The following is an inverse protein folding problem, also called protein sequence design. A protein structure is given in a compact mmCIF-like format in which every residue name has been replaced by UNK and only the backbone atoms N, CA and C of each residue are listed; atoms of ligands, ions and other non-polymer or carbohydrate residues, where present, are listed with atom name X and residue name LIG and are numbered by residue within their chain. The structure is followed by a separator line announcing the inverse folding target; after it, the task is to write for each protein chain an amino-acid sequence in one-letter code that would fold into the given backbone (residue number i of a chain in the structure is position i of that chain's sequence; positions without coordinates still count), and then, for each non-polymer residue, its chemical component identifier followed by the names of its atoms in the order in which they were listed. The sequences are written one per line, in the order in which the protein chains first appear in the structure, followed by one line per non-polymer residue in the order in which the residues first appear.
data_IF_429487656776
#
_entry.id   IF_429487656776
#
_cell.length_a   1.000
_cell.length_b   1.000
_cell.length_c   1.000
_cell.angle_alpha   90.00
_cell.angle_beta   90.00
_cell.angle_gamma   90.00
#
_symmetry.space_group_name_H-M   'P 1'
#
loop_
_entity.id
_entity.type
_entity.pdbx_description
1 polymer ?
#
# COMPACT_ATOMS: atom_id res chain seq x y z
N UNK A 1 6.17 18.97 15.67
CA UNK A 1 4.17 18.47 15.59
C UNK A 1 3.85 19.03 13.89
N UNK A 2 4.46 18.04 13.24
CA UNK A 2 3.67 18.57 11.75
C UNK A 2 2.57 18.18 11.56
N UNK A 3 1.66 19.39 10.85
CA UNK A 3 0.58 19.04 11.09
C UNK A 3 -0.04 18.13 10.00
N UNK A 4 -0.71 17.17 10.48
CA UNK A 4 -1.43 16.05 8.89
C UNK A 4 -2.33 16.51 8.53
N UNK A 5 -2.12 16.31 7.30
CA UNK A 5 -2.94 16.51 5.73
C UNK A 5 -3.98 15.83 5.80
N UNK A 6 -5.24 16.38 5.29
CA UNK A 6 -6.55 15.44 5.23
C UNK A 6 -6.43 14.18 4.31
N UNK A 7 -5.57 14.14 2.78
CA UNK A 7 -4.93 12.63 2.65
C UNK A 7 -4.23 11.47 3.63
N UNK A 8 -3.60 12.53 4.59
CA UNK A 8 -2.56 11.74 5.31
C UNK A 8 -3.85 10.76 6.38
N UNK A 9 -4.25 11.80 6.73
CA UNK A 9 -5.50 11.26 7.98
C UNK A 9 -6.09 10.50 7.54
N UNK A 10 -6.58 10.29 6.25
CA UNK A 10 -7.86 9.41 5.78
C UNK A 10 -7.10 8.15 5.17
N UNK A 11 -5.86 8.14 4.35
CA UNK A 11 -4.94 7.12 4.33
C UNK A 11 -4.72 6.31 5.83
N UNK A 12 -4.12 6.85 7.04
CA UNK A 12 -3.78 5.96 8.29
C UNK A 12 -5.35 5.87 8.68
N UNK A 13 -6.45 5.95 8.41
CA UNK A 13 -7.98 5.78 8.80
C UNK A 13 -8.04 4.35 8.15
N UNK A 14 -7.86 4.35 7.07
CA UNK A 14 -8.53 3.67 5.99
C UNK A 14 -7.22 1.97 6.73
N UNK A 15 -6.31 2.24 7.17
CA UNK A 15 -5.03 1.27 7.86
C UNK A 15 -6.06 0.36 8.84
N UNK A 16 -6.42 1.68 10.00
CA UNK A 16 -6.96 1.66 11.12
C UNK A 16 -8.31 0.58 11.09
N UNK A 17 -9.26 0.52 9.84
CA UNK A 17 -10.13 0.24 9.76
C UNK A 17 -9.53 -1.46 9.50
N UNK A 18 -9.01 -1.38 8.58
CA UNK A 18 -8.33 -2.63 7.30
C UNK A 18 -7.53 -3.58 8.88
N UNK A 19 -6.77 -2.95 9.88
CA UNK A 19 -6.07 -4.03 10.96
C UNK A 19 -7.16 -3.93 11.97
N UNK A 20 -8.99 -3.14 12.41
CA UNK A 20 -10.22 -3.61 13.30
C UNK A 20 -10.36 -4.32 12.28
N UNK A 21 -10.71 -4.71 11.06
CA UNK A 21 -11.16 -6.11 10.67
C UNK A 21 -10.15 -7.33 10.38
N UNK A 22 -9.33 -7.08 11.12
CA UNK A 22 -8.19 -8.16 11.10
C UNK A 22 -7.22 -8.44 9.99
N UNK A 23 -6.77 -7.30 8.94
CA UNK A 23 -5.99 -7.58 8.26
C UNK A 23 -4.84 -6.74 8.44
N UNK A 24 -3.72 -7.17 8.11
CA UNK A 24 -2.67 -6.37 7.39
C UNK A 24 -2.89 -5.04 6.97
N UNK A 25 -2.77 -4.26 7.35
CA UNK A 25 -2.54 -2.69 6.51
C UNK A 25 -1.22 -1.95 6.35
N UNK A 26 -1.02 -0.88 5.59
CA UNK A 26 0.80 -0.52 5.69
C UNK A 26 0.69 0.40 4.57
N UNK A 27 0.82 1.78 4.84
CA UNK A 27 1.59 2.77 3.47
C UNK A 27 2.45 1.58 2.82
N UNK A 28 2.44 2.26 1.72
CA UNK A 28 3.40 1.62 0.62
C UNK A 28 4.21 2.48 -0.62
N UNK A 29 5.26 2.10 -0.89
CA UNK A 29 5.21 3.23 -2.49
C UNK A 29 5.98 4.14 -2.06
N UNK A 30 5.92 5.20 -2.92
CA UNK A 30 6.04 6.39 -3.06
C UNK A 30 6.06 7.43 -1.77
N UNK A 31 5.03 7.54 -1.19
CA UNK A 31 4.21 7.76 -0.16
C UNK A 31 5.22 7.82 1.22
N UNK A 32 5.72 6.66 1.06
CA UNK A 32 6.97 6.60 2.33
C UNK A 32 7.54 6.91 2.41
N UNK A 33 8.51 6.80 1.27
CA UNK A 33 9.59 7.78 0.53
C UNK A 33 9.66 9.07 0.65
N UNK A 34 8.43 9.50 0.46
CA UNK A 34 8.06 11.09 0.27
C UNK A 34 8.49 11.88 2.27
N UNK A 35 7.17 10.91 2.72
CA UNK A 35 7.58 10.76 4.09
C UNK A 35 8.50 10.81 4.58
N UNK A 36 9.70 9.95 4.53
CA UNK A 36 11.11 9.94 4.79
C UNK A 36 12.12 10.88 4.57
N UNK A 37 11.44 11.43 3.43
CA UNK A 37 12.58 12.69 3.12
C UNK A 37 11.64 14.02 3.79
N UNK A 38 10.91 14.17 4.53
CA UNK A 38 10.15 14.89 4.82
C UNK A 38 8.87 15.96 4.07
N UNK A 39 8.99 15.27 2.97
CA UNK A 39 7.62 15.88 1.78
C UNK A 39 6.47 15.63 1.94
N UNK A 40 5.60 16.32 1.67
CA UNK A 40 3.96 15.70 1.80
C UNK A 40 3.63 14.65 0.03
N UNK A 41 3.44 13.46 0.98
CA UNK A 41 3.43 12.78 -0.46
C UNK A 41 1.91 13.15 -1.47
N UNK A 42 2.01 13.68 -2.74
CA UNK A 42 0.79 13.74 -3.54
C UNK A 42 0.04 12.84 -3.61
N UNK A 43 0.03 11.57 -3.55
CA UNK A 43 -0.94 10.13 -3.41
C UNK A 43 -0.58 9.00 -2.65
N UNK A 44 -1.38 8.22 -2.06
CA UNK A 44 -1.16 7.81 -0.79
C UNK A 44 -1.41 6.38 -1.15
N UNK A 45 -0.96 5.43 -0.95
CA UNK A 45 -0.91 4.54 -1.14
C UNK A 45 -0.99 2.65 0.19
N UNK A 46 -1.79 1.90 0.22
CA UNK A 46 -2.18 1.20 1.23
C UNK A 46 -2.07 -0.16 1.07
N UNK A 47 -1.18 -0.82 1.14
CA UNK A 47 -0.94 -2.47 1.01
C UNK A 47 -2.08 -3.35 2.07
N UNK A 48 -2.25 -3.90 1.96
CA UNK A 48 -2.98 -4.77 2.80
C UNK A 48 -3.24 -6.61 2.33
N UNK A 49 -3.76 -7.07 3.24
CA UNK A 49 -3.40 -8.56 3.07
C UNK A 49 -5.27 -8.96 2.92
N UNK A 50 -6.20 -7.50 3.02
CA UNK A 50 -7.74 -7.41 2.52
C UNK A 50 -7.94 -7.65 1.09
N UNK A 51 -8.82 -8.46 0.36
CA UNK A 51 -9.09 -8.92 -0.73
C UNK A 51 -9.73 -7.35 -1.68
N UNK A 52 -10.07 -7.62 -2.85
CA UNK A 52 -10.67 -6.02 -3.50
C UNK A 52 -12.15 -6.36 -2.60
N UNK A 53 -12.95 -7.69 -2.34
CA UNK A 53 -13.90 -7.54 -2.07
C UNK A 53 -14.51 -7.35 -0.90
N UNK A 54 -13.87 -7.77 0.26
CA UNK A 54 -13.32 -7.47 1.59
C UNK A 54 -13.17 -5.55 1.45
N UNK A 55 -12.47 -5.29 1.23
CA UNK A 55 -12.10 -3.80 1.15
C UNK A 55 -13.41 -3.12 0.43
N UNK A 56 -14.08 -3.83 -0.60
CA UNK A 56 -15.38 -2.96 -0.98
C UNK A 56 -16.68 -3.35 0.12
N UNK A 57 -16.19 -4.35 0.93
CA UNK A 57 -17.88 -4.71 1.97
C UNK A 57 -17.22 -3.79 2.86
N UNK A 58 -16.23 -3.74 3.20
CA UNK A 58 -15.66 -2.40 4.65
C UNK A 58 -15.54 -1.10 4.56
N UNK A 59 -15.81 -0.43 2.85
CA UNK A 59 -15.78 0.68 2.67
C UNK A 59 -16.94 1.09 1.96
N UNK A 60 -17.33 0.39 1.66
CA UNK A 60 -19.21 0.59 0.66
C UNK A 60 -18.63 0.62 -0.60
N UNK A 61 -19.46 -0.12 -1.10
CA UNK A 61 -20.07 -0.25 -3.13
C UNK A 61 -19.74 1.28 -3.45
N UNK A 62 -20.05 2.31 -2.79
CA UNK A 62 -20.05 3.95 -3.46
C UNK A 62 -19.04 4.89 -2.98
N UNK A 63 -18.06 4.45 -2.01
CA UNK A 63 -16.84 5.18 -1.80
C UNK A 63 -16.04 4.30 -2.23
N UNK A 64 -16.03 2.77 -3.27
CA UNK A 64 -14.67 2.09 -3.68
C UNK A 64 -15.26 2.05 -5.36
N UNK A 65 -14.13 2.40 -6.37
CA UNK A 65 -13.22 2.24 -7.46
C UNK A 65 -12.56 0.77 -7.52
N UNK A 66 -13.42 0.04 -8.31
CA UNK A 66 -13.12 -1.52 -8.96
C UNK A 66 -11.95 -1.09 -9.96
N UNK A 67 -11.88 0.08 -10.26
CA UNK A 67 -11.22 0.05 -11.32
C UNK A 67 -9.40 -0.78 -11.86
N UNK A 68 -9.06 -1.37 -10.77
CA UNK A 68 -7.58 -2.04 -10.35
C UNK A 68 -7.74 -3.44 -9.96
N UNK A 69 -9.78 -4.03 -9.83
CA UNK A 69 -9.89 -4.77 -9.16
C UNK A 69 -9.29 -6.55 -9.64
N UNK A 70 -8.96 -6.45 -11.05
CA UNK A 70 -8.27 -7.65 -11.46
C UNK A 70 -7.06 -7.99 -11.49
N UNK A 71 -6.18 -6.58 -10.82
CA UNK A 71 -5.09 -6.20 -10.25
C UNK A 71 -4.93 -6.14 -8.58
N UNK A 72 -5.61 -6.75 -8.21
CA UNK A 72 -5.81 -6.74 -6.44
C UNK A 72 -6.24 -5.21 -6.00
N UNK A 73 -6.36 -4.45 -6.72
CA UNK A 73 -5.88 -2.90 -5.86
C UNK A 73 -7.54 -2.29 -6.17
N UNK A 74 -8.19 -1.85 -5.34
CA UNK A 74 -9.44 -0.85 -4.97
C UNK A 74 -8.83 0.48 -4.66
N UNK A 75 -9.64 1.66 -5.33
CA UNK A 75 -9.20 2.85 -4.82
C UNK A 75 -10.24 3.61 -3.88
N UNK A 76 -10.12 4.04 -3.04
CA UNK A 76 -11.15 4.00 -1.92
C UNK A 76 -11.27 5.74 -1.80
N UNK A 77 -12.20 6.49 -1.80
CA UNK A 77 -12.69 7.82 -2.31
C UNK A 77 -12.73 8.06 -0.56
N UNK A 78 -12.04 8.68 -0.57
CA UNK A 78 -12.59 9.72 0.80
C UNK A 78 -13.21 11.21 0.61
N UNK A 79 -13.21 12.03 1.67
CA UNK A 79 -14.22 13.23 1.93
C UNK A 79 -13.30 14.42 1.11
N UNK A 80 -14.05 15.22 0.03
CA UNK A 80 -13.49 16.00 -0.94
C UNK A 80 -11.98 16.37 -0.71
N UNK A 81 -11.45 17.17 0.51
CA UNK A 81 -10.23 17.42 0.95
C UNK A 81 -9.37 16.41 0.72
N UNK A 82 -9.45 15.12 1.24
CA UNK A 82 -8.97 14.01 1.64
C UNK A 82 -8.34 12.99 0.31
N UNK A 83 -9.23 13.38 -0.89
CA UNK A 83 -9.17 12.52 -2.11
C UNK A 83 -9.20 11.53 -2.23
N UNK A 84 -8.60 10.37 -2.94
CA UNK A 84 -8.27 9.25 -3.14
C UNK A 84 -7.31 8.72 -2.75
N UNK A 85 -7.27 7.57 -1.95
CA UNK A 85 -6.36 6.38 -1.48
C UNK A 85 -6.42 5.19 -1.86
N UNK A 86 -5.34 4.73 -2.79
CA UNK A 86 -5.33 3.39 -3.34
C UNK A 86 -5.06 1.99 -2.42
N UNK A 87 -5.83 1.24 -2.43
CA UNK A 87 -5.61 -0.17 -1.52
C UNK A 87 -5.32 -1.28 -2.26
N UNK A 88 -4.13 -1.42 -2.47
CA UNK A 88 -3.81 -3.05 -3.17
C UNK A 88 -3.08 -4.05 -2.31
N UNK A 89 -3.62 -5.33 -2.97
CA UNK A 89 -3.53 -6.42 -1.78
C UNK A 89 -2.49 -7.29 -2.47
N UNK A 90 -1.45 -7.26 -0.53
CA UNK A 90 -0.45 -7.99 -0.89
C UNK A 90 -0.86 -9.68 -1.86
N UNK A 91 -0.09 -9.61 -2.78
CA UNK A 91 -0.67 -10.98 -3.31
C UNK A 91 1.18 -11.40 -3.71
N UNK A 92 1.12 -12.90 -4.06
CA UNK A 92 2.13 -13.66 -4.90
C UNK A 92 1.13 -14.09 -6.01
N UNK A 93 1.40 -13.75 -7.17
CA UNK A 93 1.31 -14.61 -8.59
C UNK A 93 1.66 -16.17 -8.98
N UNK A 94 0.44 -16.08 -8.70
CA UNK A 94 0.52 -18.01 -8.89
C UNK A 94 1.22 -18.00 -10.71
N UNK A 95 2.01 -18.93 -10.49
CA UNK A 95 2.33 -19.18 -12.04
C UNK A 95 1.61 -18.98 -12.89
N UNK A 96 1.04 -18.40 -13.80
CA UNK A 96 0.57 -18.27 -14.73
C UNK A 96 0.65 -19.79 -15.77
N UNK A 97 -0.34 -20.37 -15.45
CA UNK A 97 -1.10 -21.55 -16.08
C UNK A 97 -1.99 -20.85 -17.10
N UNK A 98 -1.13 -21.46 -18.58
CA UNK A 98 -2.38 -21.06 -19.41
C UNK A 98 -3.42 -20.04 -19.44
N UNK A 99 -3.15 -18.84 -19.20
CA UNK A 99 -4.53 -18.15 -19.62
C UNK A 99 -5.29 -17.87 -18.97
N UNK A 100 -5.65 -18.41 -18.15
CA UNK A 100 -6.75 -18.58 -17.10
C UNK A 100 -6.64 -17.84 -16.04
N UNK A 101 -7.01 -17.34 -15.20
CA UNK A 101 -7.04 -16.45 -13.82
C UNK A 101 -6.86 -17.23 -13.17
N UNK A 102 -5.52 -16.82 -11.82
CA UNK A 102 -4.94 -18.03 -11.22
C UNK A 102 -6.42 -18.06 -10.04
N UNK A 103 -6.99 -19.11 -9.88
CA UNK A 103 -7.48 -19.83 -9.03
C UNK A 103 -6.85 -19.20 -7.60
N UNK A 104 -6.26 -19.01 -7.58
CA UNK A 104 -6.04 -18.64 -6.11
C UNK A 104 -4.48 -17.33 -5.92
N UNK A 105 -4.95 -16.00 -5.71
CA UNK A 105 -4.21 -15.27 -5.11
C UNK A 105 -3.53 -15.32 -3.79
N UNK A 106 -2.52 -16.38 -4.36
CA UNK A 106 -1.90 -16.82 -2.52
C UNK A 106 -1.15 -15.06 -1.92
N UNK A 107 -1.64 -15.32 -0.45
CA UNK A 107 -1.46 -14.12 0.40
C UNK A 107 0.38 -13.76 0.00
N UNK A 108 0.54 -12.67 0.18
CA UNK A 108 2.28 -12.81 0.64
C UNK A 108 2.58 -11.52 1.61
N UNK A 109 3.59 -12.01 2.13
CA UNK A 109 4.08 -11.11 3.51
C UNK A 109 4.39 -9.61 2.61
N UNK A 110 4.60 -8.42 3.41
CA UNK A 110 5.11 -7.25 3.14
C UNK A 110 6.14 -7.61 2.68
N UNK A 111 6.94 -8.22 3.03
CA UNK A 111 8.78 -8.82 2.16
C UNK A 111 8.64 -9.12 1.32
N UNK A 112 7.84 -10.23 1.09
CA UNK A 112 7.64 -10.89 -0.38
C UNK A 112 7.25 -9.92 -1.28
N UNK A 113 6.21 -9.07 -0.89
CA UNK A 113 5.72 -7.92 -2.00
C UNK A 113 7.04 -6.62 -1.89
N UNK A 114 7.90 -6.84 -1.32
CA UNK A 114 9.32 -5.37 -1.00
C UNK A 114 10.04 -6.39 -2.75
N UNK A 115 10.28 -7.54 -2.57
CA UNK A 115 11.15 -8.12 -3.40
C UNK A 115 11.05 -7.80 -4.38
N UNK A 116 9.86 -8.02 -5.18
CA UNK A 116 9.27 -7.74 -6.37
C UNK A 116 8.92 -6.07 -7.36
N UNK A 117 9.26 -5.50 -6.14
CA UNK A 117 8.62 -3.50 -6.77
C UNK A 117 10.29 -3.43 -7.21
N UNK A 118 10.23 -2.27 -8.47
CA UNK A 118 10.63 -1.99 -9.41
C UNK A 118 12.33 -1.30 -8.14
N UNK A 119 12.05 -0.39 -7.10
CA UNK A 119 13.21 0.06 -7.06
C UNK A 119 13.47 0.06 -5.55
N UNK A 120 14.37 -0.69 -4.52
CA UNK A 120 14.96 -0.55 -3.25
C UNK A 120 14.20 0.83 -2.35
N UNK A 121 13.89 2.13 -3.22
CA UNK A 121 13.57 3.62 -2.14
C UNK A 121 12.15 3.14 -2.34
N UNK A 122 11.27 1.89 -3.68
CA UNK A 122 10.00 2.67 -3.55
C UNK A 122 9.02 0.95 -2.75
N UNK A 123 10.32 0.50 -2.44
CA UNK A 123 10.01 -1.14 -1.56
C UNK A 123 10.11 -0.92 -0.12
N UNK A 124 10.00 0.17 0.45
CA UNK A 124 9.64 0.37 1.85
C UNK A 124 8.25 0.27 2.37
N UNK A 125 8.03 0.05 3.37
CA UNK A 125 6.20 0.20 4.09
C UNK A 125 6.45 0.65 4.93
N UNK A 126 5.06 1.71 5.74
CA UNK A 126 5.57 2.74 6.80
C UNK A 126 3.99 2.09 7.59
N UNK A 127 4.44 1.72 8.85
CA UNK A 127 3.37 1.25 10.11
C UNK A 127 2.74 2.59 10.65
N UNK A 128 1.79 3.39 10.30
CA UNK A 128 0.81 4.75 10.82
C UNK A 128 0.67 4.95 12.43
N UNK A 129 -0.06 3.45 12.36
CA UNK A 129 0.05 2.78 14.27
C UNK A 129 1.26 2.43 14.92
N UNK A 130 2.00 1.90 14.68
CA UNK A 130 3.24 1.51 15.24
C UNK A 130 4.32 2.33 15.26
N UNK A 131 3.59 3.38 14.27
CA UNK A 131 4.60 4.31 14.07
C UNK A 131 6.46 4.19 13.23
N UNK A 132 6.56 3.19 12.84
CA UNK A 132 7.60 1.74 12.24
C UNK A 132 7.58 2.16 10.76
N UNK A 133 8.72 2.34 10.21
CA UNK A 133 9.48 1.91 8.89
C UNK A 133 9.79 0.49 8.82
N UNK A 134 8.67 -0.16 7.76
CA UNK A 134 10.03 -1.54 7.57
C UNK A 134 10.36 -1.67 6.16
N UNK A 135 11.95 -1.87 5.98
CA UNK A 135 12.31 -2.22 5.16
C UNK A 135 12.98 -3.38 4.91
N UNK A 136 12.79 -4.13 3.84
CA UNK A 136 13.29 -5.04 4.01
C UNK A 136 14.33 -5.74 2.50
N UNK A 137 14.50 -4.48 1.63
CA UNK A 137 15.32 -4.51 0.25
C UNK A 137 16.43 -2.91 0.34
N UNK A 138 16.59 -2.43 1.52
CA UNK A 138 17.81 -1.34 2.00
C UNK A 138 17.32 -0.01 1.53
N UNK A 139 16.20 0.12 1.19
CA UNK A 139 15.51 1.52 0.89
C UNK A 139 16.05 2.77 1.40
N UNK A 140 15.87 2.20 2.99
CA UNK A 140 16.25 3.38 3.99
C UNK A 140 17.94 3.79 3.85
N UNK A 141 18.79 2.85 3.58
CA UNK A 141 20.57 2.88 2.94
C UNK A 141 20.80 4.16 1.71
N UNK A 142 20.01 3.48 0.88
CA UNK A 142 19.47 4.28 -0.51
C UNK A 142 18.97 5.51 -0.54
N UNK A 143 17.90 5.59 -0.20
CA UNK A 143 17.47 7.28 0.01
C UNK A 143 18.06 8.01 1.11
N UNK A 144 19.09 7.62 2.01
CA UNK A 144 19.81 8.63 2.78
C UNK A 144 21.08 8.66 1.89
N UNK A 145 21.77 8.02 0.74
CA UNK A 145 22.99 7.92 -0.04
C UNK A 145 22.45 8.48 -1.47
N UNK A 146 20.83 8.52 -1.69
CA UNK A 146 20.43 9.66 -2.85
C UNK A 146 20.88 8.27 -3.64
N UNK A 147 20.54 7.53 -3.84
CA UNK A 147 20.85 6.20 -4.80
C UNK A 147 19.29 5.54 -5.05
N UNK A 148 19.34 5.33 -6.68
CA UNK A 148 17.97 4.59 -7.03
C UNK A 148 18.95 3.73 -7.32
N UNK A 149 17.92 2.29 -6.98
CA UNK A 149 18.61 1.11 -7.02
C UNK A 149 17.62 -0.12 -7.56
N UNK A 150 17.75 -0.17 -8.26
CA UNK A 150 16.45 -1.90 -8.48
C UNK A 150 16.21 -3.15 -7.27
N UNK A 151 15.92 -3.53 -7.14
CA UNK A 151 15.40 -4.52 -6.52
C UNK A 151 15.86 -6.14 -6.89
N UNK A 152 17.00 -6.69 -6.63
CA UNK A 152 17.25 -7.91 -7.22
C UNK A 152 18.98 -7.92 -7.42
#
# INVERSE_FOLDING_TARGET
MTTSSPPREFAVEIVRKLRAAGHTALLAGGCVRDLLLGREPKDYDVATTARPEQVRELFGHRRTLAVGASFGVIVVTGPREAGHVEVATLRTEGPYQDGWRPESVAFCTPEEDAQRRDFTINGMFYDPIDARVLDFVGGEADLAARVLRAIG
#
